data_IF_837960363392
#
_entry.id   IF_837960363392
#
_cell.length_a   1.000
_cell.length_b   1.000
_cell.length_c   1.000
_cell.angle_alpha   90.00
_cell.angle_beta   90.00
_cell.angle_gamma   90.00
#
_symmetry.space_group_name_H-M   'P 1'
#
loop_
_entity.id
_entity.type
_entity.pdbx_description
1 polymer ?
#
# COMPACT_ATOMS: atom_id res chain seq x y z
N UNK A 1 -17.03 -30.65 32.48
CA UNK A 1 -17.25 -29.46 31.42
C UNK A 1 -16.52 -29.74 29.71
N UNK A 2 -17.60 -29.68 29.00
CA UNK A 2 -17.65 -30.19 27.29
C UNK A 2 -16.95 -28.82 26.67
N UNK A 3 -15.72 -28.85 25.66
CA UNK A 3 -15.45 -28.02 24.94
C UNK A 3 -16.35 -27.76 23.87
N UNK A 4 -16.16 -26.39 23.54
CA UNK A 4 -17.28 -26.16 22.08
C UNK A 4 -16.84 -26.93 20.74
N UNK A 5 -18.02 -26.80 20.49
CA UNK A 5 -17.75 -27.81 19.03
C UNK A 5 -16.75 -27.47 18.04
N UNK A 6 -16.07 -26.37 17.91
CA UNK A 6 -14.60 -25.60 17.11
C UNK A 6 -13.60 -26.46 17.98
N UNK A 7 -13.25 -26.70 19.44
CA UNK A 7 -12.29 -26.98 20.19
C UNK A 7 -12.38 -28.72 20.50
N UNK A 8 -13.70 -29.28 19.75
CA UNK A 8 -13.45 -30.23 19.77
C UNK A 8 -11.81 -31.25 18.49
N UNK A 9 -11.69 -32.08 19.15
CA UNK A 9 -9.68 -32.37 18.96
C UNK A 9 -9.75 -32.46 17.39
N UNK A 10 -10.52 -33.45 16.54
CA UNK A 10 -11.08 -33.73 15.51
C UNK A 10 -11.11 -32.72 14.46
N UNK A 11 -11.81 -31.50 14.74
CA UNK A 11 -12.04 -30.38 13.79
C UNK A 11 -10.71 -29.53 13.89
N UNK A 12 -10.55 -29.43 14.69
CA UNK A 12 -9.13 -28.24 15.17
C UNK A 12 -8.26 -28.63 14.10
N UNK A 13 -7.94 -30.35 14.05
CA UNK A 13 -6.53 -30.67 13.19
C UNK A 13 -6.61 -30.12 11.46
N UNK A 14 -7.88 -29.72 11.58
CA UNK A 14 -8.08 -29.98 9.73
C UNK A 14 -8.09 -27.87 9.57
N UNK A 15 -7.82 -27.52 10.41
CA UNK A 15 -7.75 -25.88 10.74
C UNK A 15 -5.97 -25.90 10.36
N UNK A 16 -5.60 -24.54 9.43
CA UNK A 16 -4.27 -23.98 8.59
C UNK A 16 -3.73 -23.36 10.16
N UNK A 17 -2.50 -24.22 10.03
CA UNK A 17 -1.46 -23.92 10.88
C UNK A 17 -0.62 -22.39 11.11
N UNK A 18 -0.56 -22.15 12.36
CA UNK A 18 -0.59 -20.47 12.57
C UNK A 18 1.08 -20.93 12.94
N UNK A 19 1.59 -19.84 13.54
CA UNK A 19 2.76 -19.70 13.92
C UNK A 19 2.59 -19.68 15.80
N UNK A 20 1.42 -19.98 15.98
CA UNK A 20 0.91 -20.27 17.72
C UNK A 20 0.70 -21.78 17.73
N UNK A 21 1.01 -22.20 17.04
CA UNK A 21 -0.41 -23.99 16.94
C UNK A 21 0.87 -24.75 17.17
N UNK A 22 2.11 -24.35 16.80
CA UNK A 22 3.26 -25.83 17.17
C UNK A 22 4.42 -24.52 17.58
N UNK A 23 5.64 -25.49 17.82
CA UNK A 23 6.83 -24.95 18.07
C UNK A 23 7.93 -25.41 17.68
N UNK A 24 9.33 -25.08 17.98
CA UNK A 24 10.48 -25.31 17.12
C UNK A 24 10.57 -25.97 15.83
N UNK A 25 10.76 -25.62 14.57
CA UNK A 25 10.70 -25.73 13.17
C UNK A 25 9.87 -25.16 12.30
N UNK A 26 9.02 -24.63 12.92
CA UNK A 26 7.92 -24.33 11.66
C UNK A 26 8.00 -22.47 11.94
N UNK A 27 8.39 -22.23 10.77
CA UNK A 27 8.46 -20.31 10.36
C UNK A 27 7.65 -19.99 9.48
N UNK A 28 6.59 -19.02 9.22
CA UNK A 28 5.43 -18.82 8.44
C UNK A 28 5.98 -17.19 9.20
N UNK A 29 6.27 -16.34 7.54
CA UNK A 29 6.33 -15.01 7.53
C UNK A 29 4.98 -14.15 7.49
N UNK A 30 5.26 -13.14 7.80
CA UNK A 30 4.02 -11.68 8.15
C UNK A 30 4.08 -11.00 6.88
N UNK A 31 4.58 -11.24 5.71
CA UNK A 31 4.73 -10.51 4.77
C UNK A 31 5.24 -9.20 4.34
N UNK A 32 6.43 -9.42 5.74
CA UNK A 32 7.18 -7.84 6.00
C UNK A 32 8.19 -7.73 4.61
N UNK A 33 8.60 -8.65 3.92
CA UNK A 33 9.24 -8.40 2.55
C UNK A 33 11.27 -9.06 2.82
N UNK A 34 12.02 -9.21 1.94
CA UNK A 34 13.20 -9.75 2.13
C UNK A 34 13.81 -8.25 1.70
N UNK A 35 14.72 -7.67 2.96
CA UNK A 35 15.08 -6.43 3.22
C UNK A 35 16.87 -6.60 3.05
N UNK A 36 17.04 -7.71 2.56
CA UNK A 36 18.20 -8.53 2.63
C UNK A 36 18.50 -9.92 2.55
N UNK A 37 19.36 -10.26 2.99
CA UNK A 37 19.93 -11.80 2.57
C UNK A 37 20.56 -12.91 4.30
N UNK A 38 20.17 -14.00 4.35
CA UNK A 38 20.66 -14.53 5.32
C UNK A 38 22.25 -14.77 5.30
N UNK A 39 22.93 -15.23 6.28
CA UNK A 39 25.00 -15.51 6.29
C UNK A 39 24.67 -17.15 6.51
N UNK A 40 25.88 -17.68 5.86
CA UNK A 40 26.03 -18.57 6.35
C UNK A 40 26.06 -19.28 7.46
N UNK A 41 26.27 -18.45 8.26
CA UNK A 41 26.22 -18.83 10.17
C UNK A 41 25.50 -18.26 11.22
N UNK A 42 23.93 -17.82 9.78
CA UNK A 42 22.29 -17.90 10.48
C UNK A 42 22.10 -16.25 11.04
N UNK A 43 23.32 -15.23 10.40
CA UNK A 43 23.11 -13.44 10.85
C UNK A 43 22.59 -13.58 9.53
N UNK A 44 21.49 -12.32 9.44
CA UNK A 44 21.67 -11.59 8.47
C UNK A 44 22.06 -10.41 7.82
N UNK A 45 21.87 -9.64 6.80
CA UNK A 45 22.58 -8.95 6.20
C UNK A 45 21.37 -7.76 5.98
N UNK A 46 21.82 -6.58 6.38
CA UNK A 46 20.53 -5.26 5.77
C UNK A 46 21.18 -5.13 3.99
N UNK A 47 20.08 -5.07 3.26
CA UNK A 47 20.61 -4.85 1.73
C UNK A 47 19.75 -3.08 1.61
N UNK A 48 20.24 -2.04 1.86
CA UNK A 48 19.69 -0.68 1.85
C UNK A 48 18.95 -0.54 0.64
N UNK A 49 19.12 -0.42 -0.76
CA UNK A 49 18.55 -0.37 -1.58
C UNK A 49 17.43 -1.11 -1.80
N UNK A 50 16.77 -2.26 -1.04
CA UNK A 50 15.56 -3.18 -0.73
C UNK A 50 14.59 -2.27 0.65
N UNK A 51 15.30 -1.43 1.34
CA UNK A 51 15.00 -0.64 2.34
C UNK A 51 13.74 0.16 1.71
N UNK A 52 12.75 0.53 2.22
CA UNK A 52 11.05 1.13 1.87
C UNK A 52 11.55 2.29 2.29
N UNK A 53 12.04 3.02 1.93
CA UNK A 53 11.34 4.83 2.26
C UNK A 53 9.83 5.51 2.36
N UNK A 54 9.82 6.14 3.06
CA UNK A 54 8.39 6.67 2.76
C UNK A 54 8.91 8.43 2.45
N UNK A 55 8.61 8.87 1.26
CA UNK A 55 9.21 10.40 1.25
C UNK A 55 8.31 11.37 1.62
N UNK A 56 8.58 12.27 2.83
CA UNK A 56 7.94 13.16 3.15
C UNK A 56 7.98 14.70 2.79
N UNK A 57 6.87 15.09 1.55
CA UNK A 57 7.25 16.53 0.94
C UNK A 57 7.72 17.27 1.78
N UNK A 58 8.45 18.89 1.21
CA UNK A 58 9.09 19.52 2.05
C UNK A 58 7.97 20.60 2.32
N UNK A 59 8.13 21.78 3.05
CA UNK A 59 6.91 23.00 3.47
C UNK A 59 5.25 21.89 4.10
N UNK A 60 5.32 20.81 3.76
CA UNK A 60 3.97 20.56 4.53
C UNK A 60 3.41 21.04 5.93
N UNK A 61 4.13 21.75 6.74
CA UNK A 61 3.86 22.70 7.84
C UNK A 61 2.66 23.98 7.23
N UNK A 62 3.32 24.63 6.16
CA UNK A 62 3.50 25.84 5.23
C UNK A 62 1.45 25.44 4.43
N UNK A 63 1.44 24.14 3.98
CA UNK A 63 0.39 23.87 3.40
C UNK A 63 -0.64 23.75 3.55
N UNK A 64 -1.75 24.83 2.63
CA UNK A 64 -2.86 25.11 3.11
C UNK A 64 -4.07 24.18 2.81
N UNK A 65 -3.87 23.38 1.71
CA UNK A 65 -4.66 22.12 1.65
C UNK A 65 -4.95 20.57 2.83
N UNK A 66 -6.39 20.80 3.32
CA UNK A 66 -6.94 19.96 3.99
C UNK A 66 -7.41 18.87 3.41
N UNK A 67 -7.58 17.80 4.65
CA UNK A 67 -7.95 16.84 4.53
C UNK A 67 -9.77 16.89 4.10
N UNK A 68 -10.36 18.08 4.57
CA UNK A 68 -11.90 18.35 4.38
C UNK A 68 -12.12 19.50 3.15
N UNK A 69 -12.91 19.92 2.68
CA UNK A 69 -13.64 20.99 1.80
C UNK A 69 -15.10 21.41 2.85
N UNK A 70 -15.22 22.57 2.90
CA UNK A 70 -16.15 23.30 3.19
C UNK A 70 -17.04 22.59 2.20
N UNK A 71 -18.74 22.18 3.33
CA UNK A 71 -19.93 21.72 2.33
C UNK A 71 -20.74 23.19 1.27
N UNK A 72 -20.67 24.31 1.53
CA UNK A 72 -20.98 25.38 0.67
C UNK A 72 -20.53 24.94 -0.63
N UNK A 73 -18.89 24.69 -0.95
CA UNK A 73 -18.38 24.10 -2.31
C UNK A 73 -19.52 23.10 -2.83
N UNK A 74 -19.62 23.25 -3.72
CA UNK A 74 -20.48 22.15 -4.43
C UNK A 74 -19.27 21.42 -5.10
N UNK A 75 -19.69 19.96 -5.46
CA UNK A 75 -18.95 18.82 -6.28
C UNK A 75 -18.96 19.08 -7.48
N UNK A 76 -17.38 19.35 -8.10
CA UNK A 76 -17.59 19.13 -9.33
C UNK A 76 -17.76 18.00 -9.80
N UNK A 77 -18.02 18.02 -11.12
CA UNK A 77 -17.53 17.13 -12.22
C UNK A 77 -17.39 17.15 -13.15
N UNK A 78 -15.71 16.69 -13.93
CA UNK A 78 -14.98 16.77 -15.11
C UNK A 78 -15.90 16.70 -16.62
N UNK A 79 -16.39 18.29 -17.40
CA UNK A 79 -16.99 17.65 -18.26
C UNK A 79 -16.07 17.84 -19.75
N UNK A 80 -15.59 16.53 -20.69
CA UNK A 80 -14.99 16.46 -21.60
C UNK A 80 -15.62 16.25 -23.04
N UNK A 81 -15.06 17.43 -23.61
CA UNK A 81 -15.59 17.31 -25.36
C UNK A 81 -15.45 15.70 -25.79
N UNK A 82 -14.34 15.23 -25.50
CA UNK A 82 -14.02 13.67 -26.23
C UNK A 82 -14.99 12.71 -25.35
N UNK A 83 -14.91 11.59 -26.15
CA UNK A 83 -15.37 10.08 -25.87
C UNK A 83 -14.04 10.16 -24.79
N UNK A 84 -13.10 9.74 -25.30
CA UNK A 84 -11.78 9.78 -24.09
C UNK A 84 -11.59 10.05 -22.75
N UNK A 85 -12.75 11.20 -22.70
CA UNK A 85 -12.65 11.96 -21.62
C UNK A 85 -11.09 12.59 -21.01
N UNK A 86 -10.76 12.56 -19.35
CA UNK A 86 -9.85 12.99 -18.62
C UNK A 86 -8.39 12.43 -19.67
N UNK A 87 -8.33 11.09 -20.10
CA UNK A 87 -7.38 10.45 -20.61
C UNK A 87 -6.81 10.76 -22.06
N UNK A 88 -7.38 11.59 -22.97
CA UNK A 88 -7.24 12.00 -24.52
C UNK A 88 -5.92 12.80 -24.30
N UNK A 89 -4.94 12.20 -25.10
CA UNK A 89 -3.69 12.97 -25.59
C UNK A 89 -3.55 14.21 -26.07
N UNK A 90 -4.65 14.24 -26.90
CA UNK A 90 -4.50 15.54 -27.83
C UNK A 90 -5.15 16.29 -27.32
N UNK A 91 -6.44 16.11 -26.19
CA UNK A 91 -6.24 17.09 -25.07
C UNK A 91 -5.69 17.79 -24.31
N UNK A 92 -4.76 16.82 -23.87
CA UNK A 92 -3.43 17.01 -22.90
C UNK A 92 -2.50 17.90 -23.40
N UNK A 93 -1.83 17.63 -24.61
CA UNK A 93 -1.41 18.09 -25.33
C UNK A 93 -1.55 20.07 -25.86
N UNK A 94 -2.44 19.99 -25.58
CA UNK A 94 -3.46 21.14 -26.43
C UNK A 94 -3.42 22.67 -24.96
N UNK A 95 -3.89 21.48 -24.02
CA UNK A 95 -3.86 22.19 -22.30
C UNK A 95 -2.15 22.78 -21.98
N UNK A 96 -1.11 21.58 -22.53
CA UNK A 96 0.30 22.10 -22.20
C UNK A 96 0.50 22.87 -23.46
N UNK A 97 0.08 22.98 -24.30
CA UNK A 97 0.37 24.45 -25.53
C UNK A 97 -0.04 25.26 -24.68
N UNK A 98 -0.88 25.40 -24.34
CA UNK A 98 -1.69 26.92 -23.54
C UNK A 98 -0.97 26.86 -22.27
N UNK A 99 -0.71 26.22 -21.15
CA UNK A 99 -0.60 26.60 -20.15
C UNK A 99 1.06 26.82 -20.08
N UNK A 100 1.86 25.66 -20.53
CA UNK A 100 3.81 25.69 -20.09
C UNK A 100 4.00 25.44 -21.40
N UNK A 101 3.50 25.75 -22.45
CA UNK A 101 4.47 25.17 -24.05
C UNK A 101 6.21 25.61 -24.51
N UNK A 102 6.86 26.25 -23.45
CA UNK A 102 8.21 26.27 -23.59
C UNK A 102 9.19 25.92 -22.27
N UNK A 103 8.67 24.48 -22.04
CA UNK A 103 9.56 23.45 -21.16
C UNK A 103 9.59 22.08 -21.69
#
# INVERSE_FOLDING_TARGET
>A
MRPSPVLQVLKYRHLKLTTKDVNKGFYKGNRTGAMGRHTKYGGYVIEWHKVRTYVVPEGLKDFKLTPFVSEAVRPLRGSYPTKEGPRDPKLYLENWKQVNGVD
#
